data_IF_458723388473
#
_entry.id   IF_458723388473
#
_cell.length_a   1.000
_cell.length_b   1.000
_cell.length_c   1.000
_cell.angle_alpha   90.00
_cell.angle_beta   90.00
_cell.angle_gamma   90.00
#
_symmetry.space_group_name_H-M   'P 1'
#
loop_
_entity.id
_entity.type
_entity.pdbx_description
1 polymer ?
#
# COMPACT_ATOMS: atom_id res chain seq x y z
N UNK A 1 -31.50 -1.83 17.26
CA UNK A 1 -32.06 -3.38 17.06
C UNK A 1 -30.78 -3.77 17.49
N UNK A 2 -30.41 -4.37 18.29
CA UNK A 2 -29.38 -5.50 18.40
C UNK A 2 -29.23 -6.57 17.59
N UNK A 3 -28.57 -6.80 16.52
CA UNK A 3 -28.77 -7.78 15.50
C UNK A 3 -27.43 -8.40 15.03
N UNK A 4 -27.34 -9.82 16.61
CA UNK A 4 -26.03 -10.15 16.44
C UNK A 4 -26.04 -11.46 15.64
N UNK A 5 -27.11 -11.71 15.17
CA UNK A 5 -27.41 -13.02 14.44
C UNK A 5 -26.36 -12.68 12.59
N UNK A 6 -26.98 -11.24 12.46
CA UNK A 6 -26.55 -10.87 10.89
C UNK A 6 -25.03 -10.35 11.10
N UNK A 7 -24.63 -9.58 12.21
CA UNK A 7 -23.36 -9.85 12.65
C UNK A 7 -22.51 -11.31 11.92
N UNK A 8 -22.75 -12.54 13.04
CA UNK A 8 -22.40 -13.50 12.49
C UNK A 8 -22.18 -13.99 11.28
N UNK A 9 -23.35 -14.05 10.90
CA UNK A 9 -23.34 -14.17 9.14
C UNK A 9 -22.18 -13.50 8.58
N UNK A 10 -22.07 -12.06 8.44
CA UNK A 10 -20.87 -11.24 7.73
C UNK A 10 -19.61 -11.86 8.12
N UNK A 11 -19.45 -12.06 9.82
CA UNK A 11 -17.90 -12.68 10.40
C UNK A 11 -17.87 -13.83 9.18
N UNK A 12 -18.96 -14.61 9.03
CA UNK A 12 -18.30 -16.11 8.29
C UNK A 12 -18.40 -15.96 7.01
N UNK A 13 -18.57 -14.97 6.01
CA UNK A 13 -18.51 -14.55 5.07
C UNK A 13 -17.45 -13.60 4.48
N UNK A 14 -17.09 -12.89 5.52
CA UNK A 14 -16.02 -12.77 5.51
C UNK A 14 -14.65 -13.34 5.97
N UNK A 15 -14.64 -14.34 6.39
CA UNK A 15 -13.65 -15.64 7.10
C UNK A 15 -13.36 -16.60 5.99
N UNK A 16 -14.36 -16.75 4.39
CA UNK A 16 -14.09 -17.60 4.11
C UNK A 16 -13.31 -16.47 2.61
N UNK A 17 -14.05 -15.19 2.81
CA UNK A 17 -12.91 -13.98 1.66
C UNK A 17 -11.84 -14.16 2.36
N UNK A 18 -11.42 -14.27 3.20
CA UNK A 18 -9.88 -14.10 4.25
C UNK A 18 -9.55 -15.07 4.07
N UNK A 19 -9.91 -16.61 3.82
CA UNK A 19 -9.29 -18.09 3.75
C UNK A 19 -8.83 -18.15 2.48
N UNK A 20 -9.66 -17.40 1.06
CA UNK A 20 -9.30 -16.68 -0.62
C UNK A 20 -8.07 -15.80 -0.26
N UNK A 21 -7.69 -15.37 0.50
CA UNK A 21 -6.62 -14.31 0.85
C UNK A 21 -5.46 -14.77 0.63
N UNK A 22 -5.67 -15.54 2.21
CA UNK A 22 -4.36 -16.34 2.29
C UNK A 22 -3.82 -17.61 1.65
N UNK A 23 -4.97 -18.32 0.68
CA UNK A 23 -4.55 -19.59 -0.17
C UNK A 23 -4.36 -18.68 -1.32
N UNK A 24 -4.42 -17.61 -2.12
CA UNK A 24 -3.93 -16.77 -2.96
C UNK A 24 -2.24 -16.18 -2.56
N UNK A 25 -1.96 -15.55 -1.39
CA UNK A 25 -0.81 -15.17 -0.85
C UNK A 25 0.38 -16.24 -0.92
N UNK A 26 -0.15 -17.95 -0.59
CA UNK A 26 0.94 -18.51 -1.18
C UNK A 26 1.32 -19.23 -2.57
N UNK A 27 0.19 -19.09 -3.14
CA UNK A 27 0.33 -19.70 -4.59
C UNK A 27 0.76 -18.42 -5.56
N UNK A 28 0.38 -17.11 -5.14
CA UNK A 28 0.60 -15.83 -6.24
C UNK A 28 1.90 -15.47 -5.84
N UNK A 29 2.71 -14.98 -7.03
CA UNK A 29 4.08 -14.18 -6.53
C UNK A 29 4.19 -12.41 -6.71
N UNK A 30 2.53 -12.11 -7.12
CA UNK A 30 2.14 -10.16 -7.06
C UNK A 30 2.05 -10.24 -5.71
N UNK A 31 1.51 -10.99 -4.87
CA UNK A 31 0.85 -10.65 -3.55
C UNK A 31 2.05 -10.96 -2.45
N UNK A 32 2.38 -10.20 -1.55
CA UNK A 32 3.23 -10.82 -0.24
C UNK A 32 2.47 -12.54 0.47
N UNK A 33 3.70 -13.27 0.46
CA UNK A 33 3.68 -14.45 1.19
C UNK A 33 2.86 -14.26 2.47
N UNK A 34 3.02 -12.66 3.56
CA UNK A 34 2.11 -12.97 4.36
C UNK A 34 1.92 -12.16 5.18
N UNK A 35 0.96 -11.51 5.46
CA UNK A 35 0.42 -10.53 6.35
C UNK A 35 -1.37 -10.37 6.28
N UNK A 36 -1.36 -9.79 7.43
CA UNK A 36 -2.95 -10.27 7.86
C UNK A 36 -4.18 -8.85 8.24
N UNK A 37 -3.07 -7.93 7.51
CA UNK A 37 -4.25 -6.33 6.76
C UNK A 37 -3.91 -6.37 5.79
N UNK A 38 -5.27 -7.11 4.83
CA UNK A 38 -5.96 -7.32 3.79
C UNK A 38 -5.62 -6.39 2.73
N UNK A 39 -6.01 -5.13 3.78
CA UNK A 39 -5.68 -3.70 2.62
C UNK A 39 -4.73 -3.14 2.68
N UNK A 40 -3.53 -3.55 3.44
CA UNK A 40 -2.41 -3.20 2.84
C UNK A 40 -1.29 -4.06 2.08
N UNK A 41 -1.88 -5.00 2.07
CA UNK A 41 -1.66 -6.59 0.78
C UNK A 41 -2.61 -6.09 -0.52
N UNK A 42 -3.84 -5.61 -0.55
CA UNK A 42 -4.26 -4.72 -1.68
C UNK A 42 -3.69 -4.00 -1.91
N UNK A 43 -3.15 -2.90 -2.00
CA UNK A 43 -2.11 -1.66 -2.00
C UNK A 43 -0.84 -2.41 -2.63
N UNK A 44 -0.23 -2.85 -2.05
CA UNK A 44 0.83 -4.24 -2.07
C UNK A 44 1.41 -4.64 -3.04
N UNK A 45 0.05 -5.80 -3.62
CA UNK A 45 -0.09 -6.44 -4.81
C UNK A 45 -0.72 -5.29 -6.43
N UNK A 46 -1.51 -4.47 -5.94
CA UNK A 46 -1.54 -3.28 -6.92
C UNK A 46 -0.15 -2.56 -7.45
N UNK A 47 0.78 -1.97 -6.27
CA UNK A 47 2.05 -1.46 -7.12
C UNK A 47 2.94 -2.95 -7.13
N UNK A 48 3.00 -4.04 -6.78
CA UNK A 48 3.94 -5.13 -7.36
C UNK A 48 3.11 -5.21 -9.35
N UNK A 49 2.24 -5.71 -9.44
CA UNK A 49 1.81 -5.70 -10.73
C UNK A 49 2.21 -4.06 -11.33
N UNK A 50 1.38 -2.62 -11.29
CA UNK A 50 2.00 -1.88 -11.77
C UNK A 50 3.41 -1.80 -12.18
N UNK A 51 4.65 -2.10 -10.60
CA UNK A 51 5.76 -2.02 -11.32
C UNK A 51 6.24 -2.83 -12.51
N UNK A 52 5.76 -3.98 -12.18
CA UNK A 52 6.00 -5.32 -13.71
C UNK A 52 5.28 -4.84 -14.84
N UNK A 53 4.19 -4.25 -15.01
CA UNK A 53 3.99 -3.61 -16.27
C UNK A 53 4.39 -2.31 -16.74
N UNK A 54 5.10 -1.71 -15.40
CA UNK A 54 6.40 -0.88 -15.37
C UNK A 54 7.37 -1.47 -16.53
N UNK A 55 7.65 -1.98 -16.57
CA UNK A 55 8.68 -3.47 -16.93
C UNK A 55 10.27 -3.20 -16.12
N UNK A 56 9.68 -2.97 -14.31
CA UNK A 56 10.80 -3.21 -13.57
C UNK A 56 11.57 -4.51 -13.26
N UNK A 57 12.71 -4.73 -13.23
CA UNK A 57 13.44 -6.39 -13.21
C UNK A 57 13.48 -6.99 -11.75
N UNK A 58 13.47 -8.05 -11.93
CA UNK A 58 14.30 -8.46 -10.34
C UNK A 58 12.97 -8.35 -8.75
N UNK A 59 11.33 -8.04 -9.72
CA UNK A 59 10.75 -7.70 -8.45
C UNK A 59 10.68 -8.80 -6.98
N UNK A 60 10.37 -8.45 -6.52
CA UNK A 60 10.06 -9.22 -5.00
C UNK A 60 9.67 -8.43 -3.56
N UNK A 61 9.30 -8.94 -2.68
CA UNK A 61 8.60 -8.74 -1.21
C UNK A 61 10.08 -8.48 -0.37
N UNK A 62 9.45 -7.67 0.52
CA UNK A 62 10.62 -7.81 1.50
C UNK A 62 10.06 -8.80 2.48
N UNK A 63 10.72 -9.33 3.49
CA UNK A 63 10.63 -10.62 4.51
C UNK A 63 9.83 -9.61 5.61
N UNK A 64 9.55 -10.69 6.65
CA UNK A 64 8.55 -10.10 7.55
C UNK A 64 9.42 -9.41 8.35
N UNK A 65 10.78 -9.63 8.36
CA UNK A 65 11.64 -8.87 9.66
C UNK A 65 11.85 -7.30 8.84
N UNK A 66 11.78 -6.94 7.03
CA UNK A 66 12.03 -5.92 7.27
C UNK A 66 10.86 -5.24 6.92
N UNK A 67 11.29 -3.73 7.60
CA UNK A 67 10.55 -2.63 7.84
C UNK A 67 10.48 -1.27 6.94
N UNK A 68 11.81 -1.23 6.16
CA UNK A 68 11.94 -0.33 5.65
C UNK A 68 11.38 -0.29 4.19
N UNK A 69 11.55 -1.09 3.49
CA UNK A 69 10.41 -1.29 2.21
C UNK A 69 9.49 -3.01 1.91
N UNK A 70 8.44 -2.72 0.91
CA UNK A 70 7.84 -3.58 1.35
C UNK A 70 8.26 -4.21 -0.46
N UNK A 71 8.47 -3.75 -1.30
CA UNK A 71 8.57 -4.11 -2.54
C UNK A 71 10.26 -3.66 -2.97
N UNK A 72 11.15 -4.79 -3.67
CA UNK A 72 12.67 -4.17 -4.44
C UNK A 72 12.33 -4.60 -5.81
N UNK A 73 13.45 -3.73 -6.39
CA UNK A 73 13.25 -4.45 -8.17
C UNK A 73 14.50 -3.43 -8.33
N UNK A 74 15.27 -3.04 -9.73
CA UNK A 74 16.29 -2.67 -10.57
C UNK A 74 16.54 -1.56 -10.36
N UNK A 75 14.91 -0.79 -9.94
CA UNK A 75 14.72 0.44 -9.62
C UNK A 75 15.34 0.99 -8.66
N UNK A 76 14.96 0.22 -7.48
CA UNK A 76 14.91 0.69 -6.22
C UNK A 76 13.88 0.22 -4.78
N UNK A 77 14.44 0.34 -4.17
CA UNK A 77 12.99 -0.37 -2.83
C UNK A 77 12.13 0.82 -2.65
N UNK A 78 10.94 0.05 -2.45
CA UNK A 78 9.81 0.67 -2.38
C UNK A 78 8.70 0.75 -0.86
N UNK A 79 8.22 1.02 -0.27
CA UNK A 79 7.49 1.79 0.55
C UNK A 79 6.06 1.95 0.07
N UNK A 80 4.96 1.13 0.86
CA UNK A 80 3.72 0.93 0.12
C UNK A 80 2.48 1.50 1.28
N UNK A 81 1.76 2.55 1.67
CA UNK A 81 1.06 2.73 1.90
C UNK A 81 -0.19 2.85 1.96
N UNK A 82 -1.30 1.99 2.41
CA UNK A 82 -2.37 1.88 1.43
C UNK A 82 -3.45 2.51 2.46
N UNK A 83 -4.59 3.22 2.31
CA UNK A 83 -5.52 3.69 2.80
C UNK A 83 -6.86 2.77 2.31
N UNK A 84 -8.27 2.70 2.65
CA UNK A 84 -9.36 2.64 1.99
C UNK A 84 -10.35 3.10 1.83
N UNK A 85 -11.50 3.93 1.18
CA UNK A 85 -12.76 4.66 1.93
C UNK A 85 -13.26 4.78 2.77
N UNK A 86 -12.93 3.18 3.83
CA UNK A 86 -13.56 3.25 4.88
C UNK A 86 -12.47 3.73 5.88
N UNK A 87 -11.51 4.25 5.91
CA UNK A 87 -10.72 4.90 7.03
C UNK A 87 -10.69 6.17 7.01
N UNK A 88 -12.11 6.93 8.52
CA UNK A 88 -12.42 7.61 8.64
C UNK A 88 -10.95 8.82 9.33
N UNK A 89 -10.12 8.08 9.72
CA UNK A 89 -8.84 8.86 9.96
C UNK A 89 -7.83 9.48 9.32
N UNK A 90 -8.08 8.55 7.72
CA UNK A 90 -6.99 8.86 6.95
C UNK A 90 -5.75 8.47 7.24
N UNK A 91 -5.24 8.40 8.44
CA UNK A 91 -4.07 8.22 8.98
C UNK A 91 -3.38 6.33 8.51
N UNK A 92 -2.28 6.64 7.78
CA UNK A 92 -1.48 6.07 7.76
C UNK A 92 -0.27 5.11 8.61
N UNK A 93 -0.21 3.54 8.41
CA UNK A 93 0.48 3.21 9.38
C UNK A 93 2.72 3.71 8.92
N UNK A 94 3.25 3.33 10.48
CA UNK A 94 4.03 4.20 10.47
C UNK A 94 5.13 3.57 8.85
N UNK A 95 5.70 4.76 8.88
CA UNK A 95 6.64 4.75 7.45
C UNK A 95 8.29 4.56 8.13
N UNK A 96 9.32 4.02 7.90
CA UNK A 96 10.50 3.59 8.48
C UNK A 96 11.49 4.14 7.57
N UNK A 97 12.26 4.03 7.85
CA UNK A 97 13.94 4.25 6.88
C UNK A 97 14.18 3.57 6.13
N UNK A 98 14.53 3.69 4.93
CA UNK A 98 15.10 2.11 4.58
C UNK A 98 14.33 1.98 2.86
N UNK A 99 13.91 2.50 2.03
CA UNK A 99 12.82 2.93 0.94
C UNK A 99 13.47 3.70 0.08
N UNK A 100 13.87 3.80 -1.07
CA UNK A 100 13.90 4.88 -1.97
C UNK A 100 13.04 5.55 -2.49
N UNK A 101 11.89 4.85 -2.71
CA UNK A 101 10.26 5.57 -3.29
C UNK A 101 8.88 4.88 -2.26
N UNK A 102 8.59 5.83 -2.17
CA UNK A 102 7.12 5.74 -0.94
C UNK A 102 6.12 5.81 -1.94
N UNK A 103 5.18 4.96 -1.90
CA UNK A 103 3.87 5.02 -2.56
C UNK A 103 2.76 4.98 -1.38
N UNK A 104 2.25 5.94 -1.57
CA UNK A 104 0.61 6.30 -1.15
C UNK A 104 -0.35 5.82 -1.91
N UNK A 105 -1.29 4.81 -1.38
CA UNK A 105 -2.31 4.47 -1.97
C UNK A 105 -3.31 4.71 -1.97
N UNK A 106 -4.64 5.13 -2.08
CA UNK A 106 -5.87 5.53 -1.90
C UNK A 106 -6.74 4.01 -2.52
N UNK A 107 -7.43 3.38 -1.82
CA UNK A 107 -8.79 2.49 -2.33
C UNK A 107 -9.98 3.02 -2.50
N UNK A 108 -10.71 2.70 -3.91
CA UNK A 108 -12.51 3.58 -3.20
C UNK A 108 -13.09 2.50 -2.77
N UNK A 109 -14.30 2.25 -2.32
CA UNK A 109 -15.52 1.67 -1.90
C UNK A 109 -15.44 0.13 -2.41
N UNK A 110 -14.77 -0.26 -3.99
CA UNK A 110 -14.58 -1.44 -4.57
C UNK A 110 -13.18 -2.18 -4.34
N UNK A 111 -12.42 -1.05 -3.09
CA UNK A 111 -11.30 -1.54 -3.25
C UNK A 111 -10.10 -1.57 -4.18
N UNK A 112 -10.77 -0.85 -5.29
CA UNK A 112 -9.71 -0.74 -6.44
C UNK A 112 -9.06 0.74 -6.00
N UNK A 113 -7.69 0.51 -6.67
CA UNK A 113 -7.47 2.39 -6.45
C UNK A 113 -7.99 3.00 -7.42
N UNK A 114 -7.63 4.25 -6.58
CA UNK A 114 -8.22 5.60 -7.10
C UNK A 114 -7.54 6.92 -7.16
N UNK A 115 -6.36 6.61 -6.26
CA UNK A 115 -5.21 7.76 -6.22
C UNK A 115 -4.17 6.78 -6.05
N UNK A 116 -2.98 6.93 -6.79
CA UNK A 116 -1.28 6.28 -6.33
C UNK A 116 -0.38 7.72 -6.70
N UNK A 117 0.22 7.51 -5.64
CA UNK A 117 0.63 9.15 -5.13
C UNK A 117 1.89 8.56 -4.82
N UNK A 118 3.63 9.08 -5.27
CA UNK A 118 4.64 8.78 -5.37
C UNK A 118 5.65 9.70 -4.73
N UNK A 119 6.45 9.17 -3.71
CA UNK A 119 7.72 10.59 -3.04
C UNK A 119 8.65 9.80 -3.57
N UNK A 120 10.09 10.41 -3.82
CA UNK A 120 11.35 10.31 -3.49
C UNK A 120 11.79 10.11 -2.10
N UNK A 121 12.66 9.84 -1.42
CA UNK A 121 13.36 9.56 0.05
C UNK A 121 13.86 10.45 -0.20
N UNK A 122 13.86 11.32 1.01
CA UNK A 122 14.26 12.63 1.27
C UNK A 122 15.55 12.34 1.52
N UNK A 123 15.92 11.53 2.25
CA UNK A 123 16.75 11.38 2.78
C UNK A 123 17.03 12.14 4.37
N UNK A 124 18.12 11.48 5.24
CA UNK A 124 18.50 12.33 6.27
C UNK A 124 17.70 12.22 7.60
N UNK A 125 17.46 10.93 7.66
CA UNK A 125 16.26 11.17 8.54
C UNK A 125 16.40 11.28 9.95
N UNK A 126 15.72 12.07 10.69
CA UNK A 126 16.24 12.75 12.04
C UNK A 126 15.72 11.73 13.19
N UNK A 127 14.71 10.77 12.84
CA UNK A 127 13.87 9.52 13.17
C UNK A 127 13.95 8.14 12.28
N UNK A 128 14.25 7.07 12.91
CA UNK A 128 14.22 6.05 11.61
C UNK A 128 12.58 6.15 11.36
N UNK A 129 11.62 6.59 12.19
CA UNK A 129 10.40 6.09 11.92
C UNK A 129 9.39 7.53 11.93
N UNK A 130 8.46 7.78 10.96
CA UNK A 130 7.48 8.66 11.11
C UNK A 130 5.99 8.33 11.42
N UNK A 131 5.51 8.64 12.21
CA UNK A 131 3.91 8.25 12.47
C UNK A 131 3.05 9.04 12.60
N UNK A 132 1.74 8.55 12.93
CA UNK A 132 1.05 9.78 13.00
C UNK A 132 0.22 10.70 11.12
N UNK A 133 0.97 9.91 10.30
CA UNK A 133 0.98 11.08 9.14
C UNK A 133 -0.40 10.36 8.66
N UNK A 134 -1.08 11.56 7.64
CA UNK A 134 -2.18 11.51 6.96
C UNK A 134 -2.18 11.31 5.74
N UNK A 135 -2.90 10.53 4.72
CA UNK A 135 -2.56 10.55 3.29
C UNK A 135 -2.82 11.80 2.52
N UNK A 136 -1.66 11.61 2.00
CA UNK A 136 -1.67 13.20 1.30
C UNK A 136 -3.36 13.73 0.38
N UNK A 137 -3.18 15.13 0.97
CA UNK A 137 -4.45 15.65 0.50
C UNK A 137 -4.22 16.60 -0.98
N UNK A 138 -3.51 17.40 -0.78
CA UNK A 138 -2.67 17.54 -1.69
C UNK A 138 -2.11 16.97 -2.44
N UNK A 139 -1.78 17.47 -4.07
CA UNK A 139 -1.22 16.23 -5.19
C UNK A 139 0.40 16.90 -5.23
N UNK A 140 0.68 17.78 -4.78
CA UNK A 140 2.48 18.79 -5.34
C UNK A 140 3.26 18.77 -4.52
N UNK A 141 2.74 18.45 -3.09
CA UNK A 141 3.94 18.56 -1.85
C UNK A 141 3.29 18.04 -0.75
N UNK A 142 4.39 17.50 -0.33
CA UNK A 142 4.34 16.74 2.12
C UNK A 142 5.21 17.18 2.25
N UNK A 143 5.57 17.59 3.73
CA UNK A 143 6.25 17.45 4.80
C UNK A 143 6.60 15.51 4.77
N UNK A 144 7.63 15.60 4.84
CA UNK A 144 8.38 13.73 5.44
C UNK A 144 9.61 14.43 5.91
N UNK A 145 9.78 13.99 7.53
CA UNK A 145 10.71 14.11 8.55
C UNK A 145 11.26 15.75 8.38
N UNK A 146 10.51 16.81 8.19
CA UNK A 146 10.96 18.24 8.25
C UNK A 146 11.02 18.76 6.95
N UNK A 147 11.54 17.94 6.08
CA UNK A 147 11.24 18.38 4.42
C UNK A 147 10.78 18.29 3.41
N UNK A 148 10.34 19.15 2.60
CA UNK A 148 9.58 19.18 1.61
C UNK A 148 9.82 18.61 0.12
N UNK A 149 8.90 17.40 0.20
CA UNK A 149 8.98 16.15 -0.86
C UNK A 149 7.54 16.91 -2.07
N UNK A 150 8.28 16.52 -3.18
CA UNK A 150 7.69 16.44 -4.29
C UNK A 150 6.53 15.34 -4.59
N UNK A 151 5.07 15.56 -4.01
CA UNK A 151 4.41 14.62 -4.34
C UNK A 151 4.42 14.06 -6.41
N UNK A 152 4.48 12.64 -6.71
CA UNK A 152 4.38 12.37 -8.04
C UNK A 152 2.86 12.13 -7.96
N UNK A 153 1.83 12.11 -9.10
CA UNK A 153 0.71 11.83 -8.96
C UNK A 153 0.83 10.44 -10.35
N UNK A 154 1.05 9.13 -10.22
CA UNK A 154 1.19 8.34 -11.19
C UNK A 154 -0.99 8.05 -11.18
N UNK A 155 -1.61 8.33 -10.46
CA UNK A 155 -3.22 7.57 -10.71
C UNK A 155 -3.62 7.80 -11.91
N UNK A 156 -3.63 8.48 -13.10
CA UNK A 156 -4.26 8.23 -14.67
C UNK A 156 -2.84 6.98 -15.14
N UNK A 157 -1.46 7.29 -15.09
CA UNK A 157 -0.80 6.38 -15.18
C UNK A 157 -1.25 4.46 -15.08
N UNK A 158 -0.93 4.40 -13.81
CA UNK A 158 -1.96 3.38 -13.22
C UNK A 158 -3.38 3.18 -14.01
N UNK A 159 -4.36 3.68 -14.58
CA UNK A 159 -5.32 3.59 -14.67
C UNK A 159 -5.41 2.62 -16.15
N UNK A 160 -4.26 3.75 -16.77
CA UNK A 160 -4.02 3.65 -18.50
C UNK A 160 -3.65 1.90 -18.71
N UNK A 161 -2.59 1.37 -17.32
CA UNK A 161 -2.41 0.23 -17.42
C UNK A 161 -3.00 -0.85 -17.14
N UNK A 162 -4.62 -0.42 -16.29
CA UNK A 162 -5.37 -1.59 -15.93
C UNK A 162 -6.57 -1.09 -16.38
N UNK A 163 -7.30 -2.25 -16.70
CA UNK A 163 -8.89 -2.26 -17.04
C UNK A 163 -9.64 -2.39 -16.16
N UNK A 164 -10.11 -1.12 -15.69
CA UNK A 164 -10.83 -1.30 -14.83
C UNK A 164 -12.74 -0.55 -15.54
#
# INVERSE_FOLDING_TARGET
>A
MYDFNNFQKLVSDYAKVYSKFEKLQEEATFIPDKGDQKTGLIGEAYIYEYLSRCKCKGLGFGNHSEKGWDIVCSNGKYQVKTISYYSKTQKVSPIHEGWDFLYFVHLNEKFVPDRILKIENPGNWNNNVIKGLKFPVSKQTMILNGKTCTIIDETDKFKNLFDF
#
